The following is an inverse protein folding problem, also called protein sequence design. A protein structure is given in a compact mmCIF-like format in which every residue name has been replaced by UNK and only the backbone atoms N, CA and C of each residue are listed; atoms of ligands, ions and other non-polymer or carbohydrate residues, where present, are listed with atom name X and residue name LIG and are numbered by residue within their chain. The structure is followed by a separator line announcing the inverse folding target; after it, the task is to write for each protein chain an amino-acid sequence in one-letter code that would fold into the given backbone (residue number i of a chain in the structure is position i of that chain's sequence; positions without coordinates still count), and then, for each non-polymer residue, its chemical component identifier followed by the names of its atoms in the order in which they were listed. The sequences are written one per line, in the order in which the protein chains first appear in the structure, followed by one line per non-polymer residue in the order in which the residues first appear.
data_IF_182529263520
#
_entry.id   IF_182529263520
#
_cell.length_a   1.000
_cell.length_b   1.000
_cell.length_c   1.000
_cell.angle_alpha   90.00
_cell.angle_beta   90.00
_cell.angle_gamma   90.00
#
_symmetry.space_group_name_H-M   'P 1'
#
loop_
_entity.id
_entity.type
_entity.pdbx_description
1 polymer ?
#
# COMPACT_ATOMS: atom_id res chain seq x y z
N UNK A 1 20.50 -55.33 63.61
CA UNK A 1 20.83 -54.20 62.60
C UNK A 1 19.95 -54.03 62.20
N UNK A 2 19.75 -52.82 62.49
CA UNK A 2 18.39 -51.84 62.52
C UNK A 2 17.59 -51.24 61.37
N UNK A 3 16.73 -51.23 60.78
CA UNK A 3 16.12 -50.52 59.91
C UNK A 3 16.40 -48.92 59.90
N UNK A 4 17.07 -48.40 59.23
CA UNK A 4 16.95 -47.00 58.85
C UNK A 4 17.88 -46.65 57.67
N UNK A 5 18.10 -47.60 57.06
CA UNK A 5 18.91 -47.18 55.93
C UNK A 5 18.05 -47.29 53.91
N UNK A 6 17.15 -47.48 54.43
CA UNK A 6 15.90 -48.01 53.34
C UNK A 6 14.72 -46.44 52.87
N UNK A 7 14.86 -45.39 53.81
CA UNK A 7 14.37 -44.10 53.62
C UNK A 7 14.93 -42.98 52.69
N UNK A 8 15.90 -43.28 52.63
CA UNK A 8 17.00 -42.39 52.27
C UNK A 8 17.62 -42.69 50.67
N UNK A 9 16.79 -43.78 49.80
CA UNK A 9 17.09 -44.05 48.46
C UNK A 9 15.69 -43.51 47.76
N UNK A 10 14.90 -43.12 48.54
CA UNK A 10 13.28 -42.55 47.53
C UNK A 10 13.17 -40.83 47.43
N UNK A 11 13.87 -40.38 48.33
CA UNK A 11 14.05 -38.96 48.52
C UNK A 11 15.02 -38.11 47.34
N UNK A 12 15.84 -39.02 46.82
CA UNK A 12 17.07 -38.16 45.21
C UNK A 12 16.12 -38.63 44.10
N UNK A 13 15.00 -38.95 43.72
CA UNK A 13 14.41 -39.10 42.42
C UNK A 13 12.94 -38.19 42.42
N UNK A 14 12.66 -37.57 43.64
CA UNK A 14 11.50 -36.56 43.71
C UNK A 14 12.08 -34.59 43.47
N UNK A 15 13.44 -34.58 42.69
CA UNK A 15 13.58 -32.99 42.63
C UNK A 15 14.23 -32.92 41.01
N UNK A 16 13.64 -32.76 40.45
CA UNK A 16 13.72 -32.75 38.42
C UNK A 16 12.13 -32.29 38.12
N UNK A 17 11.82 -31.73 38.91
CA UNK A 17 9.87 -31.51 38.48
C UNK A 17 10.23 -29.58 37.97
N UNK A 18 10.29 -29.73 36.67
CA UNK A 18 10.21 -28.81 35.44
C UNK A 18 10.52 -27.50 36.02
N UNK A 19 12.03 -27.08 36.11
CA UNK A 19 12.17 -25.70 34.90
C UNK A 19 12.45 -25.77 33.48
N UNK A 20 10.95 -26.52 32.96
CA UNK A 20 10.52 -25.84 31.86
C UNK A 20 10.44 -24.24 31.65
N UNK A 21 11.51 -23.68 31.26
CA UNK A 21 11.36 -21.98 30.37
C UNK A 21 10.43 -22.28 30.07
N UNK A 22 9.22 -21.05 30.73
CA UNK A 22 7.95 -21.08 30.22
C UNK A 22 8.48 -20.39 28.05
N UNK A 23 8.10 -21.51 27.61
CA UNK A 23 7.87 -21.32 26.32
C UNK A 23 7.80 -19.96 26.32
N UNK A 24 8.91 -18.88 25.56
CA UNK A 24 8.27 -17.74 25.56
C UNK A 24 7.56 -17.89 23.90
N UNK A 25 6.64 -18.23 24.07
CA UNK A 25 5.64 -17.81 22.95
C UNK A 25 5.24 -16.73 23.01
N UNK A 26 6.04 -15.79 22.41
CA UNK A 26 5.60 -14.46 21.86
C UNK A 26 4.39 -14.54 20.97
N UNK A 27 3.43 -13.78 21.45
CA UNK A 27 2.16 -13.87 20.98
C UNK A 27 1.95 -13.44 19.40
N UNK A 28 1.40 -14.05 18.55
CA UNK A 28 1.85 -13.09 17.25
C UNK A 28 0.81 -11.93 17.58
N UNK A 29 1.25 -10.86 16.31
CA UNK A 29 0.58 -9.69 16.76
C UNK A 29 -0.65 -10.22 15.63
N UNK A 30 -1.92 -9.46 15.38
CA UNK A 30 -2.74 -9.34 14.31
C UNK A 30 -3.08 -8.05 14.16
N UNK A 31 -3.23 -7.57 12.53
CA UNK A 31 -3.45 -6.51 11.81
C UNK A 31 -4.24 -7.14 10.74
N UNK A 32 -5.47 -5.83 11.09
CA UNK A 32 -6.56 -6.09 9.90
C UNK A 32 -5.83 -5.40 8.58
N UNK A 33 -5.81 -5.91 7.52
CA UNK A 33 -5.53 -5.53 5.91
C UNK A 33 -6.73 -4.47 5.32
N UNK A 34 -6.12 -3.18 5.57
CA UNK A 34 -7.07 -2.42 4.88
C UNK A 34 -6.66 -1.54 3.71
N UNK A 35 -7.28 -0.53 3.04
CA UNK A 35 -6.48 0.19 1.92
C UNK A 35 -5.14 1.19 2.28
N UNK A 36 -4.63 1.09 3.74
CA UNK A 36 -3.54 1.99 4.10
C UNK A 36 -3.43 3.46 3.62
N UNK A 37 -4.60 3.86 4.85
CA UNK A 37 -4.96 5.21 4.55
C UNK A 37 -3.70 6.40 4.96
N UNK A 38 -2.72 5.93 5.63
CA UNK A 38 -2.19 6.53 5.81
C UNK A 38 -0.82 6.70 5.50
N UNK A 39 -0.83 6.01 4.36
CA UNK A 39 0.36 5.68 3.70
C UNK A 39 0.63 6.84 2.58
N UNK A 40 2.37 7.12 2.61
CA UNK A 40 2.49 8.12 1.32
C UNK A 40 2.12 7.30 -0.18
N UNK A 41 1.46 7.85 -0.76
CA UNK A 41 1.67 5.99 -2.17
C UNK A 41 1.06 7.34 -3.93
N UNK A 42 2.24 8.47 -3.90
CA UNK A 42 2.15 9.04 -4.48
C UNK A 42 2.69 8.42 -6.07
N UNK A 43 1.84 8.59 -7.12
CA UNK A 43 2.14 8.47 -8.52
C UNK A 43 2.65 9.36 -9.08
N UNK A 44 2.99 10.23 -8.92
CA UNK A 44 3.92 11.60 -9.69
C UNK A 44 3.01 12.18 -11.31
N UNK A 45 1.72 11.55 -10.91
CA UNK A 45 1.16 11.89 -12.44
C UNK A 45 0.98 13.23 -12.81
N UNK A 46 1.68 13.48 -13.74
CA UNK A 46 1.80 14.79 -14.10
C UNK A 46 2.79 15.93 -13.90
N UNK A 47 3.56 15.17 -13.12
CA UNK A 47 4.81 16.17 -12.48
C UNK A 47 5.98 15.36 -12.39
N UNK A 48 6.42 15.00 -13.14
CA UNK A 48 7.76 13.32 -13.36
C UNK A 48 8.74 14.93 -13.59
N UNK A 49 8.95 15.70 -14.35
CA UNK A 49 9.72 16.78 -15.18
C UNK A 49 10.02 17.81 -13.66
N UNK A 50 8.66 18.28 -13.07
CA UNK A 50 8.91 19.22 -11.99
C UNK A 50 9.82 18.33 -10.51
N UNK A 51 9.38 16.93 -10.57
CA UNK A 51 10.34 16.61 -9.53
C UNK A 51 11.59 16.14 -9.70
N UNK A 52 12.23 15.78 -11.03
CA UNK A 52 12.88 15.92 -11.54
C UNK A 52 14.26 16.92 -11.16
N UNK A 53 13.21 18.36 -11.46
CA UNK A 53 14.44 19.09 -10.64
C UNK A 53 14.59 19.48 -9.55
N UNK A 54 13.63 19.05 -8.71
CA UNK A 54 14.12 19.10 -6.93
C UNK A 54 14.94 18.04 -6.53
N UNK A 55 15.05 17.42 -7.77
CA UNK A 55 15.96 15.80 -6.82
C UNK A 55 17.20 16.47 -6.29
N UNK A 56 17.80 17.30 -7.16
CA UNK A 56 19.49 17.65 -6.26
C UNK A 56 19.25 18.29 -4.59
N UNK A 57 18.40 20.02 -4.81
CA UNK A 57 18.29 19.69 -3.95
C UNK A 57 17.73 18.99 -2.67
N UNK A 58 16.62 18.01 -3.20
CA UNK A 58 16.01 17.19 -1.94
C UNK A 58 17.13 15.88 -1.48
N UNK A 59 18.06 15.71 -2.73
CA UNK A 59 19.09 14.17 -2.19
C UNK A 59 20.18 15.18 -1.39
N UNK A 60 20.67 16.04 -1.86
CA UNK A 60 21.17 16.67 -0.86
C UNK A 60 20.89 17.12 0.75
N UNK A 61 19.84 17.53 0.86
CA UNK A 61 19.30 17.86 1.66
C UNK A 61 18.85 16.80 2.87
N UNK A 62 18.37 16.14 2.25
CA UNK A 62 18.11 14.39 2.86
C UNK A 62 18.95 13.65 3.46
N UNK A 63 19.98 13.45 2.74
CA UNK A 63 20.92 13.05 3.34
C UNK A 63 21.93 13.69 4.17
N UNK A 64 21.97 14.85 4.40
CA UNK A 64 22.59 15.39 5.49
C UNK A 64 21.76 15.64 6.77
N UNK A 65 20.06 15.59 7.06
CA UNK A 65 19.49 14.81 7.76
C UNK A 65 19.10 13.72 8.20
N UNK A 66 19.40 12.86 7.45
CA UNK A 66 18.81 11.30 7.58
C UNK A 66 19.86 10.36 6.82
N UNK A 67 21.29 10.38 7.82
CA UNK A 67 22.25 9.34 7.72
C UNK A 67 21.75 7.86 7.30
N UNK A 68 20.82 7.85 7.80
CA UNK A 68 20.45 6.05 7.29
C UNK A 68 20.23 5.98 6.09
N UNK A 69 19.56 7.00 5.22
CA UNK A 69 19.48 7.10 3.87
C UNK A 69 20.74 7.34 2.89
N UNK A 70 21.67 8.35 3.48
CA UNK A 70 23.01 8.28 2.97
C UNK A 70 23.84 7.27 2.96
N UNK A 71 23.90 6.61 4.06
CA UNK A 71 24.69 5.33 4.24
C UNK A 71 24.65 4.26 3.69
N UNK A 72 23.04 3.93 3.41
CA UNK A 72 22.26 2.43 3.03
C UNK A 72 22.55 3.04 1.42
N UNK A 73 22.06 4.56 0.85
CA UNK A 73 22.35 4.65 -0.38
C UNK A 73 23.76 4.40 -1.02
N UNK A 74 25.13 4.96 -0.31
CA UNK A 74 26.38 4.55 -0.13
C UNK A 74 26.70 3.47 -1.02
N UNK A 75 26.14 2.55 0.16
CA UNK A 75 26.16 1.01 0.35
C UNK A 75 25.62 0.18 -0.96
N UNK A 76 24.40 0.51 -1.11
CA UNK A 76 23.59 0.66 -2.77
C UNK A 76 24.54 0.60 -3.56
N UNK A 77 24.89 2.30 -3.96
CA UNK A 77 25.71 1.98 -5.02
C UNK A 77 27.08 1.69 -5.17
N UNK A 78 27.59 1.67 -4.19
CA UNK A 78 29.08 0.71 -4.02
C UNK A 78 28.48 -0.91 -4.19
N UNK A 79 27.76 -1.75 -4.20
CA UNK A 79 27.21 -2.86 -4.68
C UNK A 79 26.78 -2.70 -6.13
N UNK A 80 26.22 -2.23 -6.42
CA UNK A 80 25.31 -1.69 -8.00
C UNK A 80 26.92 -1.52 -8.52
N UNK A 81 27.71 -0.84 -8.14
CA UNK A 81 28.91 -1.05 -9.28
C UNK A 81 29.83 -2.01 -9.23
N UNK A 82 30.01 -2.29 -8.21
CA UNK A 82 30.50 -3.78 -7.41
C UNK A 82 30.37 -4.74 -8.20
N UNK A 83 28.87 -5.33 -8.33
CA UNK A 83 28.01 -6.34 -9.32
C UNK A 83 28.57 -5.76 -11.07
N UNK A 84 28.94 -4.83 -11.49
CA UNK A 84 28.99 -4.41 -12.95
C UNK A 84 27.91 -3.64 -13.45
N UNK A 85 27.04 -3.07 -12.34
CA UNK A 85 25.98 -2.48 -12.65
C UNK A 85 25.97 -1.31 -14.15
N UNK A 86 24.92 -1.77 -14.53
CA UNK A 86 24.58 -1.50 -16.50
C UNK A 86 23.33 -1.29 -17.06
N UNK A 87 22.72 0.17 -17.05
CA UNK A 87 21.68 0.74 -17.57
C UNK A 87 21.40 0.72 -18.43
N UNK A 88 20.87 -0.17 -19.63
CA UNK A 88 20.54 0.07 -21.15
C UNK A 88 20.42 1.51 -21.62
N UNK A 89 21.61 2.29 -22.05
CA UNK A 89 21.17 3.68 -22.71
C UNK A 89 20.20 4.00 -23.69
N UNK A 90 19.10 3.27 -24.02
CA UNK A 90 18.27 3.32 -24.90
C UNK A 90 16.17 3.23 -23.85
N UNK A 91 17.15 3.54 -22.96
CA UNK A 91 15.83 3.19 -21.88
C UNK A 91 15.96 4.23 -20.92
N UNK A 92 14.49 5.14 -20.54
CA UNK A 92 14.60 6.29 -19.84
C UNK A 92 14.95 5.76 -18.53
N UNK A 93 15.35 4.12 -18.06
CA UNK A 93 15.96 3.97 -16.70
C UNK A 93 17.41 4.82 -16.84
N UNK A 94 17.68 4.87 -15.37
CA UNK A 94 18.67 5.70 -15.38
C UNK A 94 19.50 5.65 -13.84
N UNK A 95 21.05 5.46 -13.70
CA UNK A 95 21.62 4.51 -12.77
C UNK A 95 21.14 5.43 -11.08
N UNK A 96 20.54 6.77 -11.03
CA UNK A 96 19.51 6.17 -9.71
C UNK A 96 18.78 5.78 -9.94
N UNK A 97 17.72 5.32 -10.51
CA UNK A 97 16.16 4.56 -10.71
C UNK A 97 16.95 3.07 -9.87
N UNK A 98 18.41 2.44 -10.66
CA UNK A 98 19.15 1.21 -10.38
C UNK A 98 19.19 0.88 -8.85
N UNK A 99 20.14 1.94 -8.36
CA UNK A 99 20.34 2.44 -7.16
C UNK A 99 19.71 2.15 -6.31
N UNK A 100 18.44 3.14 -6.36
CA UNK A 100 17.14 3.30 -5.45
C UNK A 100 16.67 1.53 -5.33
N UNK A 101 16.32 0.95 -6.31
CA UNK A 101 16.15 -0.25 -6.29
C UNK A 101 17.48 -1.47 -5.82
N UNK A 102 18.29 -1.01 -5.90
CA UNK A 102 19.39 -1.12 -5.08
C UNK A 102 19.29 -1.43 -3.36
N UNK A 103 19.10 0.16 -2.97
CA UNK A 103 18.79 0.09 -1.48
C UNK A 103 17.53 -0.21 -0.82
N UNK A 104 16.64 -0.75 -1.72
CA UNK A 104 15.19 -1.07 -1.33
C UNK A 104 15.84 -2.68 -1.30
N UNK A 105 16.18 -3.34 -1.90
CA UNK A 105 16.58 -4.57 -2.23
C UNK A 105 17.57 -4.94 -0.86
N UNK A 106 18.50 -3.91 -0.45
CA UNK A 106 19.76 -4.30 0.13
C UNK A 106 19.65 -4.75 1.66
N UNK A 107 19.02 -5.43 1.99
CA UNK A 107 18.26 -5.97 3.24
C UNK A 107 19.17 -4.89 4.53
N UNK A 108 18.54 -4.07 5.49
CA UNK A 108 19.74 -2.79 6.65
C UNK A 108 18.09 -1.94 7.08
N UNK A 109 18.77 -0.73 7.49
CA UNK A 109 18.34 -0.13 8.03
C UNK A 109 17.74 0.47 6.86
N UNK A 110 18.20 1.07 5.80
CA UNK A 110 17.22 1.54 5.18
C UNK A 110 16.01 1.61 4.52
N UNK A 111 15.85 0.11 4.16
CA UNK A 111 14.80 -0.63 3.82
C UNK A 111 13.61 -0.51 5.15
N UNK A 112 14.10 -0.78 6.43
CA UNK A 112 13.20 -0.85 7.69
C UNK A 112 12.57 0.38 7.75
N UNK A 113 13.53 1.22 7.14
CA UNK A 113 12.87 2.82 8.01
C UNK A 113 12.14 3.46 6.92
N UNK A 114 12.34 3.16 5.87
CA UNK A 114 11.66 3.68 4.53
C UNK A 114 10.14 3.19 4.76
N UNK A 115 10.34 1.74 4.70
CA UNK A 115 8.87 0.99 4.54
C UNK A 115 8.10 1.84 5.71
N UNK A 116 8.67 1.96 6.80
CA UNK A 116 8.03 2.54 8.28
C UNK A 116 7.70 4.13 7.72
N UNK A 117 8.10 4.86 7.57
CA UNK A 117 8.28 6.30 6.88
C UNK A 117 7.19 6.50 5.98
N UNK A 118 7.22 5.75 4.99
CA UNK A 118 6.24 5.68 3.83
C UNK A 118 4.24 4.94 4.34
N UNK A 119 4.72 4.32 5.60
CA UNK A 119 3.40 3.35 5.66
C UNK A 119 2.44 5.04 6.68
N UNK A 120 3.52 6.03 7.44
CA UNK A 120 3.28 6.90 8.16
C UNK A 120 3.08 8.54 7.24
N UNK A 121 3.93 8.20 6.53
CA UNK A 121 4.12 10.04 5.80
C UNK A 121 2.47 10.47 4.93
N UNK A 122 1.73 9.81 4.93
CA UNK A 122 0.34 9.85 4.64
C UNK A 122 -0.72 9.91 5.72
N UNK A 123 -0.13 10.03 6.75
CA UNK A 123 -0.96 11.04 8.13
C UNK A 123 -1.51 12.18 7.61
N UNK A 124 -0.51 12.98 7.15
CA UNK A 124 -1.16 13.83 6.67
C UNK A 124 -0.25 15.05 5.69
N UNK A 125 -0.62 15.94 4.84
CA UNK A 125 0.49 16.96 4.01
C UNK A 125 1.72 17.53 4.76
N UNK A 126 1.70 17.80 6.55
CA UNK A 126 2.69 18.08 7.08
C UNK A 126 3.60 17.21 7.81
N UNK A 127 2.82 15.69 7.71
CA UNK A 127 3.79 14.61 7.84
C UNK A 127 4.70 14.35 6.79
N UNK A 128 4.17 13.99 5.84
CA UNK A 128 4.93 14.22 4.17
C UNK A 128 6.12 15.16 4.53
N UNK A 129 5.72 16.59 4.36
CA UNK A 129 6.62 17.70 4.23
C UNK A 129 7.86 17.66 5.58
N UNK A 130 7.08 17.39 6.48
CA UNK A 130 8.78 17.64 7.68
C UNK A 130 8.72 16.31 7.91
N UNK A 131 8.39 15.20 7.82
CA UNK A 131 9.11 13.96 8.96
C UNK A 131 9.26 13.20 7.63
N UNK A 132 8.71 13.11 6.59
CA UNK A 132 9.35 11.98 5.33
C UNK A 132 10.36 12.48 4.50
N UNK A 133 11.47 11.69 5.23
CA UNK A 133 12.98 12.21 4.53
C UNK A 133 13.38 11.42 3.73
N UNK A 134 12.67 10.69 3.32
CA UNK A 134 12.49 9.71 1.61
C UNK A 134 11.63 10.00 0.44
N UNK A 135 11.62 11.24 0.03
CA UNK A 135 11.34 12.26 -1.07
C UNK A 135 11.75 11.56 -2.51
N UNK A 136 13.21 11.30 -1.93
CA UNK A 136 13.78 11.19 -3.37
C UNK A 136 13.35 10.04 -3.63
N UNK A 137 14.19 8.80 -2.91
CA UNK A 137 14.06 7.65 -2.71
C UNK A 137 12.67 7.08 -3.41
N UNK A 138 11.52 7.74 -2.79
CA UNK A 138 10.25 6.94 -3.23
C UNK A 138 9.60 7.33 -4.43
N UNK A 139 10.21 8.68 -5.16
CA UNK A 139 10.40 9.31 -6.09
C UNK A 139 10.87 8.31 -7.30
N UNK A 140 12.07 7.51 -7.22
CA UNK A 140 13.08 6.85 -8.04
C UNK A 140 12.47 5.93 -7.99
N UNK A 141 12.06 5.24 -7.07
CA UNK A 141 11.25 4.06 -6.51
C UNK A 141 10.20 3.77 -7.60
N UNK A 142 9.35 4.81 -7.26
CA UNK A 142 8.47 4.88 -7.94
C UNK A 142 8.01 4.85 -9.66
N UNK A 143 9.33 5.99 -10.46
CA UNK A 143 9.08 6.16 -11.39
C UNK A 143 10.37 4.54 -12.03
N UNK A 144 10.93 3.74 -11.29
CA UNK A 144 11.97 2.71 -12.15
C UNK A 144 10.69 1.90 -11.98
N UNK A 145 9.31 1.30 -11.08
CA UNK A 145 8.49 0.36 -11.27
C UNK A 145 7.85 0.83 -12.77
N UNK A 146 7.40 2.03 -12.84
CA UNK A 146 7.10 2.51 -14.32
C UNK A 146 7.46 2.15 -15.11
N UNK A 147 8.92 2.74 -15.48
CA UNK A 147 9.66 2.53 -16.66
C UNK A 147 9.80 0.84 -16.86
N UNK A 148 9.54 -0.32 -16.03
CA UNK A 148 10.20 -1.04 -16.27
C UNK A 148 8.65 -2.07 -16.57
N UNK A 149 7.61 -1.50 -15.65
CA UNK A 149 6.47 -2.45 -16.09
C UNK A 149 6.31 -2.56 -17.46
N UNK A 150 5.65 -4.02 -17.80
CA UNK A 150 5.70 -4.19 -19.21
C UNK A 150 3.98 -3.71 -19.03
N UNK A 151 3.05 -3.59 -19.68
CA UNK A 151 2.20 -3.41 -19.71
C UNK A 151 0.96 -4.56 -20.15
N UNK A 152 0.06 -4.71 -19.23
CA UNK A 152 -0.91 -5.82 -19.91
C UNK A 152 -0.58 -7.53 -19.07
N UNK A 153 1.07 -7.19 -18.40
CA UNK A 153 1.16 -8.21 -17.81
C UNK A 153 1.25 -8.18 -15.97
N UNK A 154 0.82 -9.35 -15.87
CA UNK A 154 0.43 -9.73 -14.34
C UNK A 154 1.42 -10.68 -13.94
N UNK A 155 1.32 -10.84 -13.16
CA UNK A 155 2.44 -11.13 -12.26
C UNK A 155 1.82 -12.60 -10.52
N UNK A 156 1.97 -13.84 -10.93
CA UNK A 156 1.70 -15.02 -10.04
C UNK A 156 2.64 -14.88 -8.83
N UNK A 157 2.64 -14.56 -7.57
CA UNK A 157 3.83 -14.36 -6.78
C UNK A 157 3.19 -14.40 -5.05
N UNK A 158 4.08 -14.52 -4.10
CA UNK A 158 3.55 -15.02 -3.24
C UNK A 158 4.96 -14.61 -2.07
N UNK A 159 4.34 -14.24 -1.06
CA UNK A 159 5.29 -13.77 0.35
C UNK A 159 4.52 -14.26 1.49
N UNK A 160 5.75 -14.67 2.56
CA UNK A 160 5.66 -15.23 4.18
C UNK A 160 5.83 -14.03 4.83
N UNK A 161 5.00 -14.01 5.85
CA UNK A 161 5.50 -12.83 7.01
C UNK A 161 5.34 -13.77 7.98
N UNK A 162 6.62 -13.58 8.98
CA UNK A 162 6.92 -13.78 10.24
C UNK A 162 5.82 -13.07 11.33
N UNK A 163 5.36 -13.53 12.86
CA UNK A 163 4.98 -12.59 13.95
C UNK A 163 3.64 -11.83 13.38
N UNK A 164 3.05 -11.72 12.44
CA UNK A 164 1.97 -11.12 12.05
C UNK A 164 1.01 -11.93 11.39
N UNK A 165 -0.30 -12.34 11.82
CA UNK A 165 -1.36 -12.61 11.23
C UNK A 165 -2.18 -11.72 10.63
N UNK A 166 -2.25 -11.89 9.92
CA UNK A 166 -3.09 -10.52 8.87
C UNK A 166 -4.90 -11.34 8.87
N UNK A 167 -5.59 -10.32 9.19
CA UNK A 167 -6.72 -10.67 8.89
C UNK A 167 -7.94 -9.36 7.74
N UNK A 168 -8.33 -10.48 7.30
CA UNK A 168 -9.72 -10.05 6.27
C UNK A 168 -10.51 -10.73 5.92
N UNK A 169 -11.71 -10.71 5.20
CA UNK A 169 -12.44 -11.09 4.47
C UNK A 169 -12.81 -11.03 3.09
N UNK A 170 -13.45 -11.97 2.30
CA UNK A 170 -13.77 -12.19 0.86
C UNK A 170 -14.21 -10.64 0.32
N UNK A 171 -14.06 -10.48 -0.77
CA UNK A 171 -14.36 -8.61 -1.38
C UNK A 171 -13.62 -7.80 -1.08
N UNK A 172 -12.98 -8.12 0.30
CA UNK A 172 -12.32 -6.39 1.07
C UNK A 172 -11.41 -6.06 -0.17
N UNK A 173 -11.65 -4.66 -0.43
CA UNK A 173 -10.35 -3.67 -1.11
C UNK A 173 -9.29 -3.32 -0.44
N UNK A 174 -8.05 -3.92 -0.47
CA UNK A 174 -7.09 -3.93 -0.07
C UNK A 174 -5.76 -3.51 -0.20
N UNK A 175 -4.67 -2.87 0.53
CA UNK A 175 -3.96 -2.08 -0.32
C UNK A 175 -2.38 -2.55 0.52
N UNK A 176 -1.08 -2.92 -0.16
CA UNK A 176 0.29 -2.67 0.45
C UNK A 176 0.58 -1.64 1.23
N UNK A 177 0.34 -0.87 2.07
CA UNK A 177 0.39 0.66 2.53
C UNK A 177 2.43 1.61 2.62
N UNK A 178 2.96 0.61 1.70
CA UNK A 178 4.08 0.44 1.43
C UNK A 178 4.47 -0.19 0.20
N UNK A 179 5.83 0.23 -0.11
CA UNK A 179 6.55 -1.04 -1.30
C UNK A 179 6.79 -2.29 -0.95
N UNK A 180 6.29 -3.52 -1.70
CA UNK A 180 6.36 -4.89 -0.82
C UNK A 180 7.10 -5.53 -1.82
N UNK A 181 8.33 -6.24 -1.20
CA UNK A 181 8.92 -7.45 -2.18
C UNK A 181 8.12 -8.92 -2.16
N UNK A 182 7.61 -9.22 -3.27
CA UNK A 182 7.38 -10.89 -3.46
C UNK A 182 8.20 -11.70 -4.56
N UNK A 183 7.83 -12.96 -4.13
CA UNK A 183 8.92 -13.90 -5.17
C UNK A 183 8.09 -15.13 -5.87
N UNK A 184 8.47 -15.46 -7.35
CA UNK A 184 7.77 -16.26 -7.90
C UNK A 184 7.55 -17.45 -7.16
N UNK A 185 8.61 -18.19 -6.55
CA UNK A 185 8.49 -19.49 -6.02
C UNK A 185 8.32 -19.49 -3.97
N UNK A 186 7.33 -20.20 -4.36
CA UNK A 186 6.26 -20.44 -2.79
C UNK A 186 7.30 -20.36 -1.93
N UNK A 187 8.68 -21.22 -2.09
CA UNK A 187 9.67 -22.09 -1.28
C UNK A 187 10.47 -20.59 -0.78
N UNK A 188 11.31 -19.63 -1.91
CA UNK A 188 11.27 -18.49 -1.65
C UNK A 188 10.98 -17.82 -0.79
N UNK A 189 9.46 -17.72 -0.51
CA UNK A 189 8.21 -16.67 -0.17
C UNK A 189 8.79 -17.61 1.80
N UNK A 190 8.82 -18.55 1.63
CA UNK A 190 8.41 -19.04 2.74
C UNK A 190 9.65 -18.73 3.80
N UNK A 191 10.75 -18.53 3.22
CA UNK A 191 11.79 -17.89 3.64
C UNK A 191 12.10 -16.95 5.16
N UNK A 192 10.58 -15.94 5.00
CA UNK A 192 10.06 -14.71 5.31
C UNK A 192 9.06 -15.09 6.38
N UNK A 193 8.75 -16.29 6.31
CA UNK A 193 7.89 -16.69 7.64
C UNK A 193 6.61 -17.30 7.40
N UNK A 194 5.49 -18.18 7.88
CA UNK A 194 4.74 -18.90 7.38
C UNK A 194 3.40 -18.13 8.07
N UNK A 195 3.45 -17.81 9.02
CA UNK A 195 1.86 -16.93 10.53
C UNK A 195 1.11 -16.13 9.15
N UNK A 196 1.81 -15.56 8.25
CA UNK A 196 0.17 -15.20 7.17
C UNK A 196 1.59 -15.46 5.81
N UNK A 197 0.79 -16.32 5.01
CA UNK A 197 1.40 -16.21 3.34
C UNK A 197 0.04 -15.91 2.28
N UNK A 198 0.93 -14.60 1.84
CA UNK A 198 -0.15 -14.44 0.66
C UNK A 198 0.14 -15.26 -0.86
N UNK A 199 -0.88 -14.98 -1.39
CA UNK A 199 -0.35 -14.68 -2.96
C UNK A 199 -1.00 -14.36 -3.40
N UNK A 200 -0.45 -13.60 -4.16
CA UNK A 200 -1.09 -12.15 -5.02
C UNK A 200 -0.69 -12.46 -6.67
N UNK A 201 -2.08 -11.94 -7.15
CA UNK A 201 -1.82 -12.29 -8.79
C UNK A 201 -1.64 -10.46 -8.88
N UNK A 202 -0.17 -9.76 -9.44
CA UNK A 202 -0.21 -7.88 -9.22
C UNK A 202 -0.03 -8.12 -10.30
N UNK A 203 -0.99 -6.88 -11.08
CA UNK A 203 -0.44 -6.11 -12.16
C UNK A 203 0.46 -4.72 -12.24
N UNK A 204 0.76 -4.54 -11.12
CA UNK A 204 2.11 -3.12 -11.13
C UNK A 204 3.19 -3.50 -10.45
N UNK A 205 3.46 -4.67 -10.06
CA UNK A 205 4.43 -5.30 -9.61
C UNK A 205 5.76 -5.71 -10.66
N UNK A 206 6.87 -5.18 -10.26
CA UNK A 206 7.54 -5.31 -11.27
C UNK A 206 9.16 -6.48 -10.89
N UNK A 207 8.72 -6.83 -11.71
CA UNK A 207 10.73 -8.38 -12.02
C UNK A 207 11.82 -7.26 -11.68
N UNK A 208 12.55 -7.00 -10.48
CA UNK A 208 13.46 -6.32 -10.07
C UNK A 208 14.92 -7.55 -9.94
N UNK A 209 14.98 -8.75 -10.63
CA UNK A 209 15.86 -9.37 -10.72
C UNK A 209 17.28 -8.81 -11.12
N UNK A 210 17.02 -8.21 -12.36
CA UNK A 210 18.50 -7.28 -12.53
C UNK A 210 19.38 -6.27 -11.83
N UNK A 211 17.83 -5.73 -11.06
CA UNK A 211 18.46 -4.23 -9.60
C UNK A 211 18.50 -5.11 -8.29
N UNK A 212 18.07 -5.72 -8.62
CA UNK A 212 18.13 -6.63 -6.86
C UNK A 212 20.08 -6.81 -6.72
N UNK A 213 19.91 -6.68 -5.16
CA UNK A 213 21.08 -7.10 -4.26
C UNK A 213 21.26 -8.59 -4.33
N UNK A 214 20.18 -9.50 -4.70
CA UNK A 214 20.23 -10.50 -4.62
C UNK A 214 19.33 -11.47 -5.52
N UNK A 215 19.58 -11.20 -6.79
CA UNK A 215 19.09 -11.91 -8.38
C UNK A 215 18.61 -13.23 -8.36
N UNK A 216 18.67 -13.91 -7.34
CA UNK A 216 18.36 -15.28 -7.01
C UNK A 216 17.32 -15.58 -6.55
N UNK A 217 17.00 -14.56 -5.76
CA UNK A 217 15.42 -14.26 -4.88
C UNK A 217 14.41 -14.21 -6.11
N UNK A 218 14.74 -13.65 -7.64
CA UNK A 218 13.73 -13.70 -8.34
C UNK A 218 12.48 -12.27 -7.44
N UNK A 219 12.76 -11.25 -7.44
CA UNK A 219 12.09 -10.70 -6.29
C UNK A 219 11.35 -9.45 -7.15
N UNK A 220 9.94 -9.75 -7.28
CA UNK A 220 8.63 -8.86 -7.71
C UNK A 220 8.61 -7.79 -7.00
N UNK A 221 8.81 -6.22 -7.31
CA UNK A 221 8.30 -5.21 -6.30
C UNK A 221 7.08 -4.67 -6.54
N UNK A 222 6.04 -4.52 -6.03
CA UNK A 222 4.66 -4.03 -5.94
C UNK A 222 5.06 -2.40 -5.47
N UNK A 223 4.38 -1.88 -6.19
CA UNK A 223 4.24 -0.25 -5.68
C UNK A 223 3.31 -0.26 -4.13
N UNK A 224 2.92 0.54 -3.59
CA UNK A 224 2.23 1.16 -2.42
C UNK A 224 0.63 1.40 -2.86
N UNK A 225 0.68 1.64 -4.16
CA UNK A 225 -0.79 2.01 -4.82
C UNK A 225 -1.62 1.19 -5.56
N UNK A 226 -0.80 0.29 -5.85
CA UNK A 226 -1.91 -0.98 -6.10
C UNK A 226 -2.51 -1.64 -5.40
N UNK A 227 -3.99 -1.61 -5.65
CA UNK A 227 -5.03 -2.10 -5.09
C UNK A 227 -5.27 -3.62 -4.97
N UNK A 228 -5.96 -4.16 -4.27
CA UNK A 228 -6.34 -6.35 -4.59
C UNK A 228 -7.63 -6.31 -3.62
N UNK A 229 -8.40 -6.74 -4.31
CA UNK A 229 -9.47 -7.72 -4.43
C UNK A 229 -9.35 -8.74 -2.99
N UNK A 230 -9.32 -9.61 -1.70
CA UNK A 230 -9.00 -10.15 -1.42
C UNK A 230 -10.49 -11.48 -1.80
N UNK A 231 -10.06 -12.36 -2.63
CA UNK A 231 -10.42 -13.64 -3.31
C UNK A 231 -10.83 -14.71 -2.43
N UNK A 232 -9.76 -14.78 -1.45
CA UNK A 232 -10.12 -16.32 -0.72
C UNK A 232 -9.34 -15.84 0.23
N UNK A 233 -9.77 -16.63 1.90
CA UNK A 233 -8.89 -16.40 3.29
C UNK A 233 -8.82 -18.00 3.52
N UNK A 234 -8.12 -18.39 3.40
CA UNK A 234 -7.76 -20.12 4.50
C UNK A 234 -6.98 -20.24 6.02
N UNK A 235 -8.07 -20.14 6.81
CA UNK A 235 -7.44 -20.51 8.05
C UNK A 235 -6.92 -21.75 8.76
N UNK A 236 -5.53 -21.75 8.74
CA UNK A 236 -4.89 -23.03 9.44
C UNK A 236 -4.76 -22.86 10.91
N UNK A 237 -4.57 -23.39 12.13
CA UNK A 237 -4.42 -24.02 13.57
C UNK A 237 -2.94 -22.49 13.42
N UNK A 238 -2.02 -22.15 12.98
CA UNK A 238 -1.16 -20.99 13.41
C UNK A 238 -0.93 -20.50 12.14
N UNK A 239 -1.73 -20.51 11.47
CA UNK A 239 -1.61 -19.42 9.74
C UNK A 239 -2.47 -18.89 9.24
N UNK A 240 -2.53 -17.65 8.59
CA UNK A 240 -3.50 -17.49 7.64
C UNK A 240 -3.06 -17.28 5.90
N UNK A 241 -3.64 -18.27 5.32
CA UNK A 241 -3.44 -18.22 3.67
C UNK A 241 -4.27 -17.13 3.10
N UNK A 242 -3.54 -15.82 2.03
CA UNK A 242 -4.88 -14.63 1.92
C UNK A 242 -4.14 -14.55 0.14
N UNK A 243 -5.74 -14.66 -0.33
CA UNK A 243 -5.63 -14.73 -1.85
C UNK A 243 -6.18 -13.50 -2.52
N UNK A 244 -4.95 -12.42 -3.00
CA UNK A 244 -5.45 -11.25 -3.82
C UNK A 244 -5.51 -11.65 -4.70
N UNK A 245 -6.25 -10.38 -5.65
CA UNK A 245 -6.50 -9.98 -7.28
C UNK A 245 -5.74 -8.75 -7.60
N UNK A 246 -5.61 -8.36 -8.56
CA UNK A 246 -5.56 -6.84 -8.86
C UNK A 246 -6.57 -6.50 -8.78
N UNK A 247 -6.83 -4.98 -8.59
CA UNK A 247 -7.84 -4.56 -8.34
C UNK A 247 -7.86 -2.87 -9.02
N UNK A 248 -6.54 -2.31 -9.84
CA UNK A 248 -5.60 -1.56 -10.11
C UNK A 248 -5.19 -0.59 -9.59
N UNK A 249 -5.27 0.43 -9.94
CA UNK A 249 -4.40 1.76 -8.61
C UNK A 249 -5.24 2.72 -8.47
N UNK A 250 -4.93 3.26 -7.04
CA UNK A 250 -5.69 4.49 -6.75
C UNK A 250 -4.77 4.87 -5.02
N UNK A 251 -4.56 6.28 -5.68
CA UNK A 251 -3.73 7.08 -4.49
C UNK A 251 -4.76 8.06 -4.27
N UNK A 252 -4.02 8.39 -2.39
CA UNK A 252 -4.86 9.59 -2.13
C UNK A 252 -3.82 10.62 -2.37
N UNK A 253 -2.45 10.95 -2.71
CA UNK A 253 -1.75 11.98 -2.50
C UNK A 253 -1.08 11.75 -4.49
N UNK A 254 -1.07 13.17 -4.72
CA UNK A 254 -0.25 13.36 -6.54
C UNK A 254 0.51 14.49 -6.52
N UNK A 255 1.86 14.59 -6.74
CA UNK A 255 2.56 15.33 -6.87
C UNK A 255 2.77 16.23 -5.59
N UNK A 256 2.73 15.98 -4.72
CA UNK A 256 2.78 16.19 -2.96
C UNK A 256 3.62 17.30 -2.68
N UNK A 257 4.90 17.02 -3.25
CA UNK A 257 6.00 17.93 -3.19
C UNK A 257 6.36 19.13 -3.74
N UNK A 258 5.81 18.98 -5.01
CA UNK A 258 5.43 20.01 -6.15
C UNK A 258 4.28 20.97 -6.35
N UNK A 259 3.77 20.02 -5.52
CA UNK A 259 1.99 21.04 -5.82
C UNK A 259 1.38 22.52 -5.72
N UNK A 260 3.02 23.39 -5.32
CA UNK A 260 2.72 24.55 -5.42
C UNK A 260 3.26 25.17 -6.50
N UNK A 261 3.71 24.35 -7.72
CA UNK A 261 5.06 25.08 -8.67
C UNK A 261 3.83 24.49 -10.01
N UNK A 262 2.78 23.41 -9.89
CA UNK A 262 1.98 22.92 -11.06
C UNK A 262 1.07 24.02 -11.41
N UNK A 263 1.28 24.52 -12.71
CA UNK A 263 0.73 25.72 -13.58
C UNK A 263 -1.37 24.80 -13.19
N UNK A 264 -1.71 25.39 -12.90
CA UNK A 264 -3.50 24.86 -13.06
C UNK A 264 -3.75 24.69 -14.32
N UNK A 265 -3.77 23.54 -14.59
CA UNK A 265 -4.47 23.04 -16.03
C UNK A 265 -5.75 23.14 -15.70
N UNK A 266 -6.27 24.54 -16.18
CA UNK A 266 -8.17 24.61 -15.94
C UNK A 266 -8.24 23.67 -17.00
N UNK A 267 -9.90 23.33 -17.22
CA UNK A 267 -10.48 21.68 -17.93
C UNK A 267 -10.44 22.44 -19.04
N UNK A 268 -9.48 21.69 -20.05
CA UNK A 268 -9.40 22.08 -21.28
C UNK A 268 -10.78 21.38 -21.80
N UNK A 269 -11.63 22.83 -21.79
CA UNK A 269 -12.95 22.48 -22.91
C UNK A 269 -12.27 22.30 -24.48
N UNK A 270 -12.29 21.57 -25.37
CA UNK A 270 -11.53 21.38 -26.96
C UNK A 270 -12.53 22.88 -27.65
N UNK A 271 -11.86 23.46 -28.02
CA UNK A 271 -12.33 24.41 -28.94
C UNK A 271 -11.93 23.82 -30.38
N UNK A 272 -13.32 22.57 -30.76
CA UNK A 272 -13.16 22.68 -32.38
C UNK A 272 -14.26 23.74 -32.80
N UNK A 273 -13.55 24.44 -33.56
CA UNK A 273 -14.60 25.76 -34.62
C UNK A 273 -14.14 25.74 -35.74
N UNK A 274 -15.04 24.65 -36.23
CA UNK A 274 -15.36 24.46 -38.25
C UNK A 274 -16.79 24.36 -38.04
N UNK A 275 -17.19 25.07 -39.06
CA UNK A 275 -18.42 26.03 -39.08
C UNK A 275 -18.62 25.27 -40.19
N UNK A 276 -20.16 24.49 -40.23
CA UNK A 276 -20.94 24.27 -41.02
C UNK A 276 -22.73 24.75 -40.92
N UNK A 277 -23.42 25.39 -41.55
CA UNK A 277 -24.51 25.92 -41.68
C UNK A 277 -25.48 24.84 -42.34
N UNK A 278 -26.70 25.02 -40.82
CA UNK A 278 -28.03 24.10 -41.61
C UNK A 278 -29.38 25.09 -41.05
N UNK A 279 -29.83 25.32 -41.98
CA UNK A 279 -30.97 26.70 -42.15
C UNK A 279 -32.46 25.68 -41.62
N UNK A 280 -33.19 26.06 -40.59
CA UNK A 280 -34.56 26.32 -40.18
C UNK A 280 -35.53 25.09 -39.77
N UNK A 281 -36.40 24.63 -39.60
CA UNK A 281 -37.52 25.95 -38.55
C UNK A 281 -37.60 25.23 -37.09
N UNK A 282 -38.58 26.63 -36.46
CA UNK A 282 -38.72 26.25 -35.50
C UNK A 282 -39.81 25.96 -35.00
N UNK A 283 -40.54 25.36 -34.06
CA UNK A 283 -41.36 24.07 -33.66
C UNK A 283 -41.51 24.92 -32.08
N UNK A 284 -42.43 25.49 -31.30
CA UNK A 284 -41.99 26.65 -30.08
C UNK A 284 -42.50 25.14 -28.97
N UNK A 285 -41.61 25.24 -27.79
CA UNK A 285 -41.38 24.85 -26.31
C UNK A 285 -42.61 25.08 -26.03
N UNK A 286 -44.42 23.76 -25.79
CA UNK A 286 -45.08 23.79 -25.13
C UNK A 286 -45.47 22.00 -25.31
N UNK A 287 -45.32 21.58 -24.12
CA UNK A 287 -45.90 20.19 -23.69
C UNK A 287 -44.65 19.37 -23.13
N UNK A 288 -44.24 19.46 -21.89
CA UNK A 288 -44.34 17.62 -21.11
C UNK A 288 -43.82 18.34 -19.74
N UNK A 289 -44.52 17.87 -18.71
CA UNK A 289 -44.73 17.71 -17.60
C UNK A 289 -43.43 17.50 -16.85
N UNK A 290 -42.73 18.11 -16.42
CA UNK A 290 -41.09 17.49 -15.32
C UNK A 290 -41.79 16.13 -14.28
N UNK A 291 -40.57 15.06 -13.85
CA UNK A 291 -41.23 14.43 -12.75
C UNK A 291 -40.18 15.40 -11.65
N UNK A 292 -40.92 15.49 -10.65
CA UNK A 292 -39.90 15.86 -9.16
C UNK A 292 -38.86 15.87 -9.11
N UNK A 293 -38.46 17.30 -9.05
CA UNK A 293 -36.93 17.72 -8.30
C UNK A 293 -36.75 17.07 -6.87
N UNK A 294 -35.76 16.44 -6.51
CA UNK A 294 -35.60 16.59 -4.92
C UNK A 294 -34.86 17.41 -4.46
N UNK A 295 -35.10 18.44 -3.80
CA UNK A 295 -34.96 19.82 -3.06
C UNK A 295 -33.29 19.05 -2.35
N UNK A 296 -32.62 19.65 -2.67
CA UNK A 296 -30.96 19.16 -1.68
C UNK A 296 -31.90 20.29 -0.21
N UNK A 297 -31.43 19.23 1.19
CA UNK A 297 -31.42 19.79 2.13
C UNK A 297 -29.87 19.93 2.77
N UNK A 298 -29.99 20.84 3.23
CA UNK A 298 -28.36 21.24 3.43
C UNK A 298 -28.21 21.60 5.12
N UNK A 299 -27.20 20.75 5.77
CA UNK A 299 -27.12 20.58 6.64
C UNK A 299 -25.62 20.49 7.51
N UNK A 300 -25.63 21.72 8.71
CA UNK A 300 -24.72 22.39 9.02
C UNK A 300 -24.19 21.37 10.38
N UNK A 301 -22.60 20.95 9.68
CA UNK A 301 -21.85 20.50 10.78
C UNK A 301 -21.51 21.27 12.12
N UNK A 302 -22.32 21.16 13.00
CA UNK A 302 -21.40 21.22 14.29
C UNK A 302 -22.48 20.45 15.31
N UNK A 303 -21.53 19.23 15.53
CA UNK A 303 -22.12 18.18 16.63
C UNK A 303 -23.90 17.24 15.92
N UNK A 304 -22.61 15.82 15.69
CA UNK A 304 -23.70 15.11 16.03
C UNK A 304 -25.14 14.89 16.03
N UNK A 305 -25.75 14.24 14.67
CA UNK A 305 -27.35 14.11 14.93
C UNK A 305 -27.31 12.35 13.68
N UNK A 306 -27.66 11.42 14.47
CA UNK A 306 -28.22 10.24 13.77
C UNK A 306 -29.34 10.48 13.21
N UNK A 307 -29.72 9.89 11.50
CA UNK A 307 -30.62 9.88 11.21
C UNK A 307 -31.45 8.49 11.59
N UNK A 308 -32.83 8.91 11.44
CA UNK A 308 -33.49 7.13 11.81
C UNK A 308 -33.99 7.76 10.57
N UNK A 309 -34.43 6.02 9.97
CA UNK A 309 -34.73 5.55 8.93
C UNK A 309 -36.14 6.03 8.15
N UNK A 310 -36.00 6.04 6.46
CA UNK A 310 -37.05 6.39 5.92
C UNK A 310 -37.40 5.22 5.47
N UNK A 311 -38.49 4.63 5.09
CA UNK A 311 -39.30 3.33 4.19
C UNK A 311 -38.99 3.57 2.90
N UNK A 312 -38.69 2.43 2.35
CA UNK A 312 -38.62 2.04 0.92
C UNK A 312 -37.31 2.63 0.09
N UNK A 313 -36.93 1.72 -0.52
CA UNK A 313 -36.45 0.93 -1.99
C UNK A 313 -35.73 2.36 -2.91
N UNK A 314 -34.63 3.34 -2.39
CA UNK A 314 -34.46 4.43 -2.82
C UNK A 314 -32.54 4.33 -3.25
N UNK A 315 -32.66 4.38 -4.46
CA UNK A 315 -31.08 4.23 -4.87
C UNK A 315 -30.83 5.55 -3.95
N UNK A 316 -29.68 5.14 -3.13
CA UNK A 316 -28.44 6.30 -2.76
C UNK A 316 -27.60 6.81 -3.45
N UNK A 317 -27.60 7.95 -4.00
CA UNK A 317 -26.70 9.11 -4.42
C UNK A 317 -26.29 9.93 -3.34
N UNK A 318 -24.80 9.65 -2.43
CA UNK A 318 -24.44 10.64 -2.43
C UNK A 318 -23.32 11.40 -2.94
N UNK A 319 -23.66 12.97 -3.26
CA UNK A 319 -22.96 13.66 -3.76
C UNK A 319 -22.25 14.22 -2.19
N UNK A 320 -21.08 13.50 -1.91
CA UNK A 320 -20.59 14.49 -1.21
C UNK A 320 -19.12 15.58 -1.64
N UNK A 321 -19.31 16.46 -1.41
CA UNK A 321 -18.11 17.26 -1.81
C UNK A 321 -17.33 16.96 -1.03
N UNK A 322 -15.76 16.18 -1.61
CA UNK A 322 -14.96 15.47 -1.17
C UNK A 322 -14.32 17.00 -1.05
N UNK A 323 -13.10 16.99 -0.11
CA UNK A 323 -12.01 17.83 -0.19
C UNK A 323 -11.13 17.89 -1.31
N UNK A 324 -11.09 18.75 -2.35
CA UNK A 324 -11.14 18.91 -3.92
C UNK A 324 -9.66 17.88 -4.33
N UNK A 325 -9.29 17.01 -3.75
CA UNK A 325 -7.90 16.56 -3.86
C UNK A 325 -8.58 15.06 -3.95
N UNK A 326 -8.74 14.48 -3.14
CA UNK A 326 -9.26 13.03 -3.03
C UNK A 326 -9.41 12.16 -4.48
N UNK A 327 -8.25 11.94 -4.92
CA UNK A 327 -8.38 11.21 -6.08
C UNK A 327 -8.71 9.20 -5.94
N UNK A 328 -9.50 9.03 -4.64
CA UNK A 328 -9.99 8.00 -4.20
C UNK A 328 -11.14 7.76 -3.08
N UNK A 329 -11.98 8.52 -3.08
CA UNK A 329 -13.35 8.50 -2.12
C UNK A 329 -13.75 6.84 -1.76
N UNK A 330 -13.62 6.69 -0.68
CA UNK A 330 -13.76 5.38 -0.09
C UNK A 330 -15.69 5.96 0.20
N UNK A 331 -16.19 5.30 -0.57
CA UNK A 331 -17.36 5.18 0.28
C UNK A 331 -17.60 3.85 1.16
N UNK A 332 -18.29 3.81 2.65
CA UNK A 332 -18.15 2.75 3.23
C UNK A 332 -19.69 2.50 3.20
N UNK A 333 -20.62 1.63 2.88
CA UNK A 333 -21.89 1.45 2.98
C UNK A 333 -21.93 0.33 4.01
N UNK A 334 -22.49 1.07 5.32
CA UNK A 334 -22.90 0.15 6.07
C UNK A 334 -24.09 -0.35 6.42
N UNK A 335 -24.00 -1.93 6.29
CA UNK A 335 -25.84 -2.20 6.68
C UNK A 335 -26.15 -2.26 7.55
N UNK A 336 -27.10 -1.60 7.74
CA UNK A 336 -27.89 -1.64 9.23
C UNK A 336 -28.39 -3.01 9.60
N UNK A 337 -28.66 -4.14 8.63
CA UNK A 337 -29.70 -5.53 9.17
C UNK A 337 -28.69 -6.73 8.96
N UNK A 338 -28.23 -6.66 10.30
CA UNK A 338 -27.22 -7.68 10.66
C UNK A 338 -27.74 -7.68 12.52
N UNK A 339 -29.28 -8.07 12.08
CA UNK A 339 -29.79 -8.51 13.55
C UNK A 339 -28.98 -9.81 13.81
N UNK A 340 -27.72 -10.08 14.77
CA UNK A 340 -26.80 -10.86 15.89
C UNK A 340 -28.03 -11.22 16.80
N UNK A 341 -28.93 -12.30 16.59
CA UNK A 341 -29.61 -12.80 17.68
C UNK A 341 -28.47 -13.68 18.24
N UNK A 342 -28.03 -12.44 19.28
CA UNK A 342 -27.95 -13.05 20.98
C UNK A 342 -29.10 -14.26 21.73
N UNK A 343 -28.95 -15.79 21.28
CA UNK A 343 -29.24 -15.93 22.85
C UNK A 343 -28.34 -16.81 23.73
N UNK A 344 -28.48 -16.09 24.72
CA UNK A 344 -28.09 -16.76 26.01
C UNK A 344 -28.55 -17.96 26.10
N UNK A 345 -27.79 -18.66 26.34
CA UNK A 345 -27.91 -19.64 27.89
C UNK A 345 -26.22 -20.49 27.68
#
# INVERSE_FOLDING_TARGET
MSMKHLVLGLALLARTLATSNPLNLKAIDEKVLDMGLTSFDDQYRGCRHMMEEELVELNHTEFTRNPIYAEGWKRAAAKWWNKGGDVPRSTALRTEHAVALMAYTLHGSLYMKFDEDVHNAGLSRREYLEKFQFKTLHFLLTEALTILRKPQTCHKVFRGVKDIRFIAWPQDLVRFSQFVSFFFRKEKAKDFGEDTFFSVNTCYGVPIKKFSAYPEKEEVLIPPYERFVVTSITKHLNSTYIQLESAGTCSNYNCEWVKGNIPLAGPSIPQDSSSIPWVGPSIPWDSLSPPLALQPVQVSLDGSAALWGVSRSSQFGVISEFAEDTLCPLIQVTDEYVEQHWTQY
#
